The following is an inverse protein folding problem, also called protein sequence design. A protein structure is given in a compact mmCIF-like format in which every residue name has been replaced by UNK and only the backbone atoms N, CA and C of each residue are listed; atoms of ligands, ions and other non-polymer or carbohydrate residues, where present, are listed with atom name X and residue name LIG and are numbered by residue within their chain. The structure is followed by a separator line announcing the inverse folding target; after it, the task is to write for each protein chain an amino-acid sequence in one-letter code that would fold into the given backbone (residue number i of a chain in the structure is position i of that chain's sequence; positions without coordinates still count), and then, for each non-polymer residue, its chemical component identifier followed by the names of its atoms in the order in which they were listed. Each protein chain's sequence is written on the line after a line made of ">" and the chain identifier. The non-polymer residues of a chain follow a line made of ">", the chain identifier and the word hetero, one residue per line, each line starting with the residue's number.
data_IF_537179195706
#
_entry.id   IF_537179195706
#
_cell.length_a   1.000
_cell.length_b   1.000
_cell.length_c   1.000
_cell.angle_alpha   90.00
_cell.angle_beta   90.00
_cell.angle_gamma   90.00
#
_symmetry.space_group_name_H-M   'P 1'
#
loop_
_entity.id
_entity.type
_entity.pdbx_description
1 polymer ?
#
# COMPACT_ATOMS: atom_id res chain seq x y z
N UNK A 1 11.18 9.34 17.06
CA UNK A 1 10.77 10.78 16.52
C UNK A 1 9.44 10.59 16.52
N UNK A 2 8.18 10.36 17.24
CA UNK A 2 6.27 9.76 16.85
C UNK A 2 6.24 10.88 15.32
N UNK A 3 6.16 10.48 14.52
CA UNK A 3 5.75 10.88 13.40
C UNK A 3 4.00 11.73 13.53
N UNK A 4 4.10 12.68 12.23
CA UNK A 4 2.31 13.50 12.96
C UNK A 4 1.59 12.62 11.49
N UNK A 5 0.29 12.94 12.07
CA UNK A 5 -0.61 12.67 11.22
C UNK A 5 -1.17 13.77 10.05
N UNK A 6 -1.25 12.98 8.27
CA UNK A 6 -0.88 14.42 7.41
C UNK A 6 -2.29 14.82 7.51
N UNK A 7 -2.12 16.03 7.14
CA UNK A 7 -3.32 17.20 7.01
C UNK A 7 -4.01 16.94 6.00
N UNK A 8 -4.79 18.14 5.47
CA UNK A 8 -5.88 18.08 4.71
C UNK A 8 -5.01 18.58 3.41
N UNK A 9 -5.34 17.77 2.35
CA UNK A 9 -4.75 17.43 0.82
C UNK A 9 -2.99 17.91 0.78
N UNK A 10 -2.40 17.44 1.73
CA UNK A 10 -1.32 16.51 1.91
C UNK A 10 -0.94 15.48 0.84
N UNK A 11 0.06 15.46 0.15
CA UNK A 11 0.85 14.15 -0.37
C UNK A 11 2.43 14.10 0.28
N UNK A 12 2.07 12.86 0.20
CA UNK A 12 3.12 11.90 0.51
C UNK A 12 3.74 10.81 -0.42
N UNK A 13 5.07 10.73 -0.23
CA UNK A 13 5.86 9.97 -0.97
C UNK A 13 6.22 9.04 0.17
N UNK A 14 6.25 7.33 0.24
CA UNK A 14 6.62 6.69 0.82
C UNK A 14 7.14 5.40 0.22
N UNK A 15 8.83 5.25 1.03
CA UNK A 15 9.43 4.26 0.02
C UNK A 15 9.70 3.09 1.08
N UNK A 16 10.19 2.05 1.25
CA UNK A 16 10.39 0.90 2.50
C UNK A 16 10.67 -0.36 1.47
N UNK A 17 11.67 -1.26 2.22
CA UNK A 17 11.91 -2.59 1.92
C UNK A 17 10.88 -3.39 2.20
N UNK A 18 10.67 -4.09 1.08
CA UNK A 18 9.88 -5.13 1.57
C UNK A 18 10.69 -6.55 1.73
N UNK A 19 10.04 -7.18 2.96
CA UNK A 19 10.95 -8.78 3.37
C UNK A 19 9.90 -9.49 3.26
N UNK A 20 10.53 -10.94 2.74
CA UNK A 20 9.33 -12.31 2.61
C UNK A 20 8.91 -13.09 3.38
N UNK A 21 8.36 -12.53 4.93
CA UNK A 21 8.35 -13.57 5.81
C UNK A 21 9.56 -13.22 6.78
N UNK A 22 9.38 -13.98 7.90
CA UNK A 22 10.32 -13.76 9.07
C UNK A 22 11.56 -14.35 9.02
N UNK A 23 11.53 -15.20 8.18
CA UNK A 23 13.06 -16.13 7.50
C UNK A 23 13.81 -15.78 6.25
N UNK A 24 12.41 -15.13 5.56
CA UNK A 24 12.98 -15.00 4.43
C UNK A 24 13.19 -12.71 4.33
N UNK A 25 14.63 -12.99 3.75
CA UNK A 25 15.51 -11.55 3.92
C UNK A 25 14.58 -10.34 2.66
N UNK A 26 15.00 -9.61 2.63
CA UNK A 26 14.80 -8.32 1.47
C UNK A 26 14.33 -9.29 -0.02
N UNK A 27 13.23 -9.00 -0.24
CA UNK A 27 12.21 -9.40 -1.19
C UNK A 27 12.40 -8.44 -2.68
N UNK A 28 12.75 -7.28 -2.27
CA UNK A 28 12.09 -5.84 -2.81
C UNK A 28 11.98 -4.70 -1.98
N UNK A 29 11.27 -3.64 -3.08
CA UNK A 29 10.57 -2.27 -2.58
C UNK A 29 9.72 -1.64 -2.88
N UNK A 30 8.99 -0.88 -2.16
CA UNK A 30 7.77 -0.59 -2.45
C UNK A 30 8.32 1.15 -2.64
N UNK A 31 7.34 1.97 -3.71
CA UNK A 31 6.84 2.79 -3.40
C UNK A 31 5.53 3.34 -3.64
N UNK A 32 5.15 4.57 -2.68
CA UNK A 32 3.58 4.59 -2.75
C UNK A 32 3.51 6.14 -2.31
N UNK A 33 2.80 6.85 -3.44
CA UNK A 33 2.15 7.89 -3.25
C UNK A 33 0.77 8.22 -2.57
N UNK A 34 0.26 8.56 -1.47
CA UNK A 34 -0.67 9.31 -0.11
C UNK A 34 -1.11 10.60 -0.99
N UNK A 35 -2.56 10.72 -1.06
CA UNK A 35 -3.43 11.65 -1.20
C UNK A 35 -3.95 12.23 -0.14
N UNK A 36 -4.10 13.20 0.71
CA UNK A 36 -5.31 12.79 1.98
C UNK A 36 -6.58 13.25 1.09
N UNK A 37 -7.53 12.51 1.26
CA UNK A 37 -8.93 12.77 0.85
C UNK A 37 -9.95 13.59 1.78
N UNK A 38 -10.65 14.27 1.93
CA UNK A 38 -11.89 14.43 2.55
C UNK A 38 -13.30 13.94 2.10
N UNK A 39 -13.64 13.21 2.75
CA UNK A 39 -15.28 12.91 2.27
C UNK A 39 -16.09 14.00 2.89
N UNK A 40 -17.04 14.18 1.27
CA UNK A 40 -17.65 15.69 1.23
C UNK A 40 -18.69 15.74 3.05
N UNK A 41 -19.08 16.21 3.48
CA UNK A 41 -20.31 15.92 4.58
C UNK A 41 -19.47 15.24 6.06
N UNK A 42 -18.27 14.43 5.86
CA UNK A 42 -17.82 14.24 7.23
C UNK A 42 -16.79 14.97 7.99
N UNK A 43 -16.59 15.12 9.35
CA UNK A 43 -15.55 16.10 10.12
C UNK A 43 -14.93 15.56 10.98
N UNK A 44 -14.14 14.85 10.60
CA UNK A 44 -12.68 14.11 11.51
C UNK A 44 -12.24 13.18 10.57
N UNK A 45 -13.25 12.91 9.70
CA UNK A 45 -12.74 11.58 8.91
C UNK A 45 -11.39 11.69 7.86
N UNK A 46 -10.42 11.40 8.45
CA UNK A 46 -9.27 11.18 6.74
C UNK A 46 -9.35 9.98 6.44
N UNK A 47 -9.12 10.04 5.07
CA UNK A 47 -9.64 9.21 4.17
C UNK A 47 -7.94 9.16 2.91
N UNK A 48 -7.25 8.36 2.81
CA UNK A 48 -6.26 8.57 1.24
C UNK A 48 -6.95 8.33 0.38
N UNK A 49 -5.97 8.57 -1.03
CA UNK A 49 -6.00 7.99 -2.13
C UNK A 49 -4.39 7.32 -2.44
N UNK A 50 -4.39 5.94 -2.40
CA UNK A 50 -2.99 5.60 -2.38
C UNK A 50 -2.78 4.80 -3.51
N UNK A 51 -1.41 4.66 -4.26
CA UNK A 51 -1.06 3.71 -5.17
C UNK A 51 0.39 3.20 -5.03
N UNK A 52 0.69 2.09 -5.04
CA UNK A 52 1.66 1.17 -4.88
C UNK A 52 2.29 0.74 -6.00
N UNK A 53 3.64 1.29 -6.24
CA UNK A 53 4.51 0.13 -6.87
C UNK A 53 5.23 -0.74 -6.27
N UNK A 54 5.25 -2.24 -6.30
CA UNK A 54 6.27 -3.13 -5.43
C UNK A 54 7.07 -3.57 -6.71
N UNK A 55 8.05 -3.41 -6.32
CA UNK A 55 9.54 -4.28 -6.79
C UNK A 55 10.09 -5.15 -6.49
N UNK A 56 10.07 -6.25 -7.56
CA UNK A 56 10.11 -7.66 -6.76
C UNK A 56 11.29 -8.08 -7.86
N UNK A 57 12.43 -8.94 -7.64
CA UNK A 57 13.18 -9.68 -8.39
C UNK A 57 12.78 -9.98 -9.61
N UNK A 58 11.46 -10.31 -9.85
CA UNK A 58 10.89 -11.35 -10.95
C UNK A 58 10.18 -10.39 -11.77
N UNK A 59 9.89 -8.66 -11.59
CA UNK A 59 9.30 -7.89 -12.07
C UNK A 59 7.99 -6.85 -10.80
N UNK A 60 7.42 -6.26 -11.52
CA UNK A 60 6.73 -5.21 -10.96
C UNK A 60 5.07 -5.37 -10.36
N UNK A 61 4.48 -4.98 -9.63
CA UNK A 61 2.99 -4.86 -9.21
C UNK A 61 2.51 -3.66 -8.76
N UNK A 62 1.69 -3.47 -9.64
CA UNK A 62 0.87 -1.50 -9.40
C UNK A 62 -0.61 -2.04 -8.74
N UNK A 63 -0.56 -0.83 -7.85
CA UNK A 63 -2.22 -1.35 -7.17
C UNK A 63 -2.36 -0.06 -6.48
N UNK A 64 -3.99 0.55 -6.38
CA UNK A 64 -4.61 1.56 -5.58
C UNK A 64 -5.65 1.55 -5.16
N UNK A 65 -5.82 2.40 -4.67
CA UNK A 65 -7.47 2.30 -3.86
C UNK A 65 -7.50 3.25 -2.67
N UNK A 66 -8.87 3.27 -2.00
CA UNK A 66 -8.73 4.33 -0.85
C UNK A 66 -8.84 4.03 0.93
N UNK A 67 -8.24 4.54 1.40
CA UNK A 67 -8.36 3.74 2.80
C UNK A 67 -9.62 3.92 3.68
N UNK A 68 -10.24 3.34 4.69
CA UNK A 68 -11.01 3.03 5.68
C UNK A 68 -10.56 4.67 6.62
N UNK A 69 -11.77 5.53 7.14
CA UNK A 69 -11.31 6.37 8.17
C UNK A 69 -10.78 5.26 9.71
N UNK A 70 -9.95 5.74 9.96
CA UNK A 70 -9.84 5.01 11.59
C UNK A 70 -8.19 4.71 11.53
N UNK A 71 -7.82 4.60 12.96
CA UNK A 71 -6.09 4.42 13.52
C UNK A 71 -5.66 3.01 13.57
N UNK A 72 -6.78 1.69 12.82
CA UNK A 72 -6.58 0.70 12.82
C UNK A 72 -6.98 -0.42 11.93
N UNK A 73 -6.90 0.36 10.35
CA UNK A 73 -7.83 -0.35 9.33
C UNK A 73 -6.82 -1.42 9.05
N UNK A 74 -7.26 -2.35 8.12
CA UNK A 74 -6.56 -3.29 6.98
C UNK A 74 -7.32 -2.87 6.21
N UNK A 75 -6.65 -2.10 5.01
CA UNK A 75 -7.22 -1.26 4.38
C UNK A 75 -7.28 -2.06 2.70
N UNK A 76 -8.04 -2.32 1.68
CA UNK A 76 -8.34 -3.34 0.84
C UNK A 76 -7.80 -2.32 -0.60
N UNK A 77 -7.25 -2.85 -1.39
CA UNK A 77 -6.56 -2.35 -2.95
C UNK A 77 -6.51 -3.19 -3.76
N UNK A 78 -7.02 -2.45 -5.04
CA UNK A 78 -6.88 -3.78 -6.37
C UNK A 78 -5.55 -3.05 -6.52
N UNK A 79 -5.31 -4.70 -7.27
CA UNK A 79 -4.16 -4.92 -8.81
C UNK A 79 -4.40 -4.41 -9.94
N UNK A 80 -3.71 -3.87 -10.34
CA UNK A 80 -4.20 -3.06 -11.04
C UNK A 80 -3.44 -3.38 -12.95
N UNK A 81 -2.42 -4.31 -12.24
CA UNK A 81 -1.31 -4.74 -13.50
C UNK A 81 -0.09 -5.08 -12.82
N UNK A 82 0.75 -5.57 -13.61
CA UNK A 82 2.05 -5.41 -13.04
C UNK A 82 3.03 -5.89 -15.15
N UNK A 83 4.36 -6.27 -14.58
CA UNK A 83 5.38 -6.46 -15.31
C UNK A 83 6.14 -7.57 -15.52
N UNK A 84 7.04 -8.28 -16.11
CA UNK A 84 7.54 -9.23 -16.38
C UNK A 84 6.70 -10.49 -15.65
N UNK A 85 6.94 -11.24 -14.99
CA UNK A 85 6.29 -12.43 -14.19
C UNK A 85 4.75 -11.85 -14.14
N UNK A 86 4.94 -10.88 -13.23
CA UNK A 86 3.38 -10.29 -12.79
C UNK A 86 2.90 -9.81 -14.08
N UNK A 87 3.06 -9.45 -15.39
CA UNK A 87 2.17 -9.35 -16.62
C UNK A 87 0.97 -9.54 -16.29
N UNK A 88 -0.48 -8.77 -16.39
CA UNK A 88 -1.68 -8.81 -16.69
C UNK A 88 -1.86 -9.25 -14.79
N UNK A 89 -1.44 -9.04 -14.30
CA UNK A 89 -1.77 -9.74 -12.62
C UNK A 89 -2.86 -8.14 -12.50
N UNK A 90 -4.45 -9.23 -11.74
CA UNK A 90 -4.96 -8.67 -11.12
C UNK A 90 -5.29 -9.30 -9.65
N UNK A 91 -5.97 -8.53 -9.34
CA UNK A 91 -6.61 -9.12 -8.12
C UNK A 91 -6.67 -8.04 -7.26
N UNK A 92 -6.57 -8.69 -5.46
CA UNK A 92 -6.45 -7.08 -4.46
C UNK A 92 -5.62 -7.38 -3.58
N UNK A 93 -4.75 -6.34 -2.74
CA UNK A 93 -3.88 -6.47 -1.55
C UNK A 93 -4.64 -6.16 -0.95
N UNK A 94 -4.05 -6.30 0.53
CA UNK A 94 -4.25 -5.66 1.91
C UNK A 94 -3.30 -5.40 2.74
N UNK A 95 -3.50 -4.06 3.16
CA UNK A 95 -2.30 -3.44 3.84
C UNK A 95 -2.71 -2.83 5.33
N UNK A 96 -1.94 -3.61 6.18
CA UNK A 96 -2.07 -3.13 7.67
C UNK A 96 -0.76 -2.46 8.17
N UNK A 97 -1.11 -1.29 8.37
CA UNK A 97 0.28 -0.62 9.01
C UNK A 97 -0.52 0.00 10.87
N UNK A 98 0.65 0.26 11.48
CA UNK A 98 -0.15 0.76 12.73
C UNK A 98 0.27 2.60 12.75
N UNK A 99 -0.49 2.98 13.18
CA UNK A 99 -0.40 4.63 13.12
C UNK A 99 0.70 5.11 13.92
N UNK A 100 1.40 4.65 14.56
CA UNK A 100 2.39 5.05 15.75
C UNK A 100 3.81 4.49 14.77
N UNK A 101 3.16 4.10 13.65
CA UNK A 101 4.82 4.29 12.60
C UNK A 101 4.71 5.22 11.64
N UNK A 102 4.01 6.52 11.01
CA UNK A 102 4.33 7.46 10.58
C UNK A 102 5.22 8.15 11.64
N UNK A 103 6.20 8.16 10.66
CA UNK A 103 7.32 8.57 11.59
C UNK A 103 9.03 7.55 11.50
N UNK A 104 8.99 7.64 10.23
CA UNK A 104 10.93 6.84 9.41
C UNK A 104 10.39 5.76 10.29
N UNK A 105 10.37 4.52 10.90
CA UNK A 105 10.62 3.29 10.95
C UNK A 105 9.62 2.57 11.17
N UNK A 106 8.27 2.90 10.22
CA UNK A 106 7.19 2.09 9.90
C UNK A 106 7.37 0.31 9.45
N UNK A 107 6.66 -0.14 10.05
CA UNK A 107 6.12 -1.73 9.59
C UNK A 107 4.71 -1.91 9.31
N UNK A 108 4.33 -1.92 7.91
CA UNK A 108 3.54 -2.39 7.26
C UNK A 108 3.18 -4.04 6.63
N UNK A 109 2.66 -4.33 7.05
CA UNK A 109 2.22 -6.12 6.40
C UNK A 109 1.24 -5.91 5.19
N UNK A 110 2.20 -6.65 4.35
CA UNK A 110 1.01 -6.39 2.66
C UNK A 110 0.78 -8.03 2.18
N UNK A 111 -0.18 -8.38 2.27
CA UNK A 111 -1.01 -9.18 1.87
C UNK A 111 -0.94 -9.25 0.23
N UNK A 112 -0.54 -10.09 -0.58
CA UNK A 112 -1.16 -9.91 -2.42
C UNK A 112 -1.98 -11.48 -2.17
N UNK A 113 -3.29 -11.19 -2.65
CA UNK A 113 -4.47 -11.99 -3.42
C UNK A 113 -4.57 -11.68 -4.88
N UNK A 114 -3.80 -12.53 -5.72
CA UNK A 114 -3.28 -12.67 -7.22
C UNK A 114 -5.03 -13.28 -7.56
N UNK A 115 -5.35 -12.81 -8.84
CA UNK A 115 -6.47 -13.80 -9.87
C UNK A 115 -5.31 -14.20 -10.72
N UNK A 116 -5.19 -15.36 -11.18
CA UNK A 116 -4.38 -15.99 -12.30
C UNK A 116 -5.63 -16.27 -13.43
N UNK A 117 -5.49 -15.90 -14.46
CA UNK A 117 -6.12 -16.68 -15.78
C UNK A 117 -4.95 -17.55 -16.17
N UNK A 118 -6.18 -19.07 -16.31
CA UNK A 118 -5.45 -19.78 -16.49
C UNK A 118 -5.05 -19.51 -18.29
N UNK A 119 -3.82 -19.31 -19.08
CA UNK A 119 -3.62 -19.31 -20.18
C UNK A 119 -4.52 -20.48 -21.01
N UNK A 120 -5.32 -20.40 -21.22
CA UNK A 120 -6.04 -21.13 -22.35
C UNK A 120 -5.05 -21.59 -23.32
#
# INVERSE_FOLDING_TARGET
>A
MKGQLPSRGDRMLVSGKLHGGPERGQVGEFFATYYSLHQSGAVGALTSLEQYTFNLPDGSIMGTGTTKPGIESEDEFAIIGGTARYAGARGTYFVRQSHHEFGGDGTATIVFKLMTEAIS
#
